data_IF_833243002281
#
_entry.id   IF_833243002281
#
_cell.length_a   1.000
_cell.length_b   1.000
_cell.length_c   1.000
_cell.angle_alpha   90.00
_cell.angle_beta   90.00
_cell.angle_gamma   90.00
#
_symmetry.space_group_name_H-M   'P 1'
#
loop_
_entity.id
_entity.type
_entity.pdbx_description
1 polymer ?
#
# COMPACT_ATOMS: atom_id res chain seq x y z
N UNK A 1 -25.99 -74.23 -9.60
CA UNK A 1 -25.27 -73.29 -10.18
C UNK A 1 -25.89 -71.64 -10.03
N UNK A 2 -25.29 -71.09 -9.32
CA UNK A 2 -25.67 -70.08 -9.08
C UNK A 2 -24.39 -68.74 -9.65
N UNK A 3 -25.00 -67.90 -10.45
CA UNK A 3 -24.25 -67.44 -10.94
C UNK A 3 -24.14 -65.70 -10.39
N UNK A 4 -23.05 -65.08 -9.69
CA UNK A 4 -23.11 -63.93 -8.92
C UNK A 4 -23.11 -62.89 -10.04
N UNK A 5 -23.74 -61.98 -10.38
CA UNK A 5 -23.80 -60.87 -10.99
C UNK A 5 -23.05 -59.79 -10.20
N UNK A 6 -21.38 -59.53 -10.18
CA UNK A 6 -20.99 -58.15 -9.76
C UNK A 6 -21.69 -57.26 -10.23
N UNK A 7 -22.15 -56.31 -9.69
CA UNK A 7 -22.56 -54.99 -9.92
C UNK A 7 -21.12 -53.97 -9.77
N UNK A 8 -20.64 -53.40 -11.10
CA UNK A 8 -19.34 -52.42 -10.24
C UNK A 8 -20.58 -50.83 -10.33
N UNK A 9 -19.93 -50.78 -9.71
CA UNK A 9 -20.99 -49.25 -9.08
C UNK A 9 -19.36 -48.12 -9.48
N UNK A 10 -19.72 -47.35 -11.05
CA UNK A 10 -18.47 -46.45 -11.12
C UNK A 10 -18.78 -45.32 -10.25
N UNK A 11 -18.22 -44.92 -9.64
CA UNK A 11 -18.55 -43.42 -8.88
C UNK A 11 -17.41 -42.63 -10.13
N UNK A 12 -18.79 -41.56 -10.67
CA UNK A 12 -18.24 -40.82 -11.44
C UNK A 12 -17.84 -39.69 -10.32
N UNK A 13 -16.88 -39.03 -10.29
CA UNK A 13 -15.83 -37.78 -9.29
C UNK A 13 -15.99 -36.84 -10.77
N UNK A 14 -17.69 -35.89 -10.19
CA UNK A 14 -17.70 -34.55 -11.12
C UNK A 14 -16.48 -33.48 -10.42
N UNK A 15 -15.29 -33.12 -10.93
CA UNK A 15 -14.82 -32.45 -10.22
C UNK A 15 -15.49 -30.95 -10.64
N UNK A 16 -16.53 -30.37 -10.16
CA UNK A 16 -16.38 -28.78 -10.23
C UNK A 16 -15.47 -28.28 -10.32
N UNK A 17 -14.73 -27.22 -11.23
CA UNK A 17 -13.74 -26.47 -11.53
C UNK A 17 -14.77 -25.48 -11.02
N UNK A 18 -14.92 -24.89 -9.94
CA UNK A 18 -15.49 -23.50 -9.96
C UNK A 18 -14.72 -22.73 -10.57
N UNK A 19 -15.74 -22.17 -11.20
CA UNK A 19 -14.70 -20.72 -12.44
C UNK A 19 -14.23 -19.81 -11.01
N UNK A 20 -13.80 -19.41 -10.98
CA UNK A 20 -13.36 -17.86 -10.47
C UNK A 20 -13.24 -17.13 -11.31
N UNK A 21 -14.74 -16.51 -10.88
CA UNK A 21 -14.80 -15.40 -11.79
C UNK A 21 -14.07 -13.94 -10.99
N UNK A 22 -13.87 -13.47 -12.82
CA UNK A 22 -12.59 -12.57 -11.92
C UNK A 22 -13.66 -11.41 -11.38
N UNK A 23 -13.06 -10.63 -10.93
CA UNK A 23 -14.28 -9.45 -9.64
C UNK A 23 -12.78 -8.12 -9.81
N UNK A 24 -13.28 -6.97 -10.39
CA UNK A 24 -12.76 -5.70 -9.83
C UNK A 24 -13.45 -5.12 -8.77
N UNK A 25 -13.08 -4.37 -7.54
CA UNK A 25 -13.95 -3.71 -6.60
C UNK A 25 -12.84 -2.37 -6.72
N UNK A 26 -13.73 -1.64 -6.70
CA UNK A 26 -13.58 0.48 -6.63
C UNK A 26 -14.11 0.83 -5.04
N UNK A 27 -13.63 1.81 -5.26
CA UNK A 27 -13.27 1.98 -3.29
C UNK A 27 -14.17 3.40 -3.82
N UNK A 28 -14.93 3.62 -2.57
CA UNK A 28 -15.67 5.02 -2.87
C UNK A 28 -14.87 5.84 -2.14
N UNK A 29 -14.93 7.11 -2.83
CA UNK A 29 -14.48 8.41 -2.51
C UNK A 29 -14.99 9.51 -1.32
N UNK A 30 -14.57 9.49 -0.48
CA UNK A 30 -15.58 10.21 0.09
C UNK A 30 -15.69 12.04 -0.18
N UNK A 31 -16.85 12.49 -0.40
CA UNK A 31 -17.17 13.63 -0.50
C UNK A 31 -16.31 15.01 -0.19
N UNK A 32 -15.84 14.67 0.91
CA UNK A 32 -15.08 15.78 2.22
C UNK A 32 -13.21 15.99 1.55
N UNK A 33 -13.03 14.76 0.48
CA UNK A 33 -11.81 14.78 -0.37
C UNK A 33 -11.92 15.10 -2.23
N UNK A 34 -12.88 14.63 -2.18
CA UNK A 34 -13.40 13.84 -3.81
C UNK A 34 -12.98 15.42 -4.74
N UNK A 35 -12.71 16.46 -4.45
CA UNK A 35 -12.62 17.71 -5.20
C UNK A 35 -10.78 18.27 -4.66
N UNK A 36 -10.70 18.30 -3.59
CA UNK A 36 -9.96 18.86 -2.88
C UNK A 36 -8.19 17.62 -3.44
N UNK A 37 -8.82 16.72 -3.56
CA UNK A 37 -7.32 15.68 -4.32
C UNK A 37 -7.46 15.04 -5.11
N UNK A 38 -7.93 15.43 -6.02
CA UNK A 38 -8.55 14.91 -7.66
C UNK A 38 -6.90 15.59 -8.15
N UNK A 39 -6.37 14.19 -9.39
CA UNK A 39 -5.56 15.36 -10.06
C UNK A 39 -6.20 14.97 -11.60
N UNK A 40 -6.01 15.96 -12.45
CA UNK A 40 -5.91 15.88 -13.72
C UNK A 40 -5.75 15.67 -14.74
N UNK A 41 -4.44 15.26 -14.54
CA UNK A 41 -3.28 14.96 -15.74
C UNK A 41 -3.91 13.35 -16.33
N UNK A 42 -4.25 12.53 -15.58
CA UNK A 42 -4.74 11.27 -16.55
C UNK A 42 -6.32 11.24 -16.12
N UNK A 43 -7.17 9.91 -16.91
CA UNK A 43 -8.15 9.28 -16.71
C UNK A 43 -7.81 7.97 -16.59
N UNK A 44 -7.97 7.22 -15.59
CA UNK A 44 -7.55 5.67 -15.81
C UNK A 44 -9.26 5.17 -15.42
N UNK A 45 -8.92 3.96 -16.17
CA UNK A 45 -9.95 2.69 -16.62
C UNK A 45 -9.68 1.34 -16.76
N UNK A 46 -10.31 0.76 -15.92
CA UNK A 46 -10.38 -0.60 -15.67
C UNK A 46 -11.52 -1.69 -16.02
N UNK A 47 -11.13 -2.79 -16.75
CA UNK A 47 -12.16 -3.86 -17.20
C UNK A 47 -11.44 -5.30 -16.68
N UNK A 48 -12.43 -5.80 -16.59
CA UNK A 48 -12.07 -7.23 -17.01
C UNK A 48 -11.57 -7.50 -18.28
N UNK A 49 -10.48 -8.66 -18.81
CA UNK A 49 -10.27 -9.15 -20.10
C UNK A 49 -11.45 -9.65 -21.35
N UNK A 50 -12.25 -9.53 -22.16
CA UNK A 50 -13.05 -9.83 -22.84
C UNK A 50 -14.47 -9.01 -22.60
N UNK A 51 -14.34 -8.02 -21.06
CA UNK A 51 -15.74 -7.32 -20.79
C UNK A 51 -15.52 -5.97 -22.05
N UNK A 52 -16.97 -5.50 -22.08
CA UNK A 52 -16.98 -4.54 -22.85
C UNK A 52 -17.13 -2.97 -22.31
N UNK A 53 -17.47 -3.37 -20.71
CA UNK A 53 -17.62 -1.81 -20.13
C UNK A 53 -16.57 -1.73 -19.28
N UNK A 54 -15.78 -0.52 -19.16
CA UNK A 54 -14.99 0.09 -18.56
C UNK A 54 -15.46 0.92 -17.37
N UNK A 55 -14.86 0.40 -16.18
CA UNK A 55 -14.85 1.41 -15.06
C UNK A 55 -13.73 2.41 -14.75
N UNK A 56 -14.23 3.40 -14.42
CA UNK A 56 -13.23 4.73 -13.75
C UNK A 56 -12.67 4.41 -12.34
N UNK A 57 -11.56 4.58 -12.49
CA UNK A 57 -11.28 4.92 -11.07
C UNK A 57 -10.65 6.40 -11.12
N UNK A 58 -10.41 6.19 -9.47
CA UNK A 58 -10.50 8.03 -9.08
C UNK A 58 -9.23 7.90 -9.07
N UNK A 59 -8.88 9.13 -9.45
CA UNK A 59 -7.18 9.76 -9.33
C UNK A 59 -6.87 10.56 -8.59
N UNK A 60 -6.30 10.30 -7.30
CA UNK A 60 -5.60 10.48 -6.58
C UNK A 60 -4.87 11.59 -6.27
N UNK A 61 -4.28 12.68 -6.26
CA UNK A 61 -3.15 14.19 -6.16
C UNK A 61 -2.26 13.27 -4.67
N UNK A 62 -1.50 13.33 -5.63
CA UNK A 62 -0.23 12.54 -3.93
C UNK A 62 1.53 13.54 -4.74
N UNK A 63 1.66 13.95 -3.68
CA UNK A 63 2.72 14.81 -3.72
C UNK A 63 4.71 14.51 -3.96
N UNK A 64 5.51 14.76 -4.44
CA UNK A 64 6.33 14.05 -4.76
C UNK A 64 7.62 14.65 -4.61
N UNK A 65 9.29 14.74 -4.73
CA UNK A 65 10.20 15.35 -4.60
C UNK A 65 10.10 16.80 -3.39
N UNK A 66 11.23 16.21 -2.73
CA UNK A 66 11.14 18.04 -2.01
C UNK A 66 11.89 18.76 -2.44
N UNK A 67 12.82 18.56 -3.45
CA UNK A 67 13.47 19.76 -4.17
C UNK A 67 12.41 20.55 -4.98
N UNK A 68 11.53 20.03 -5.77
CA UNK A 68 10.80 20.32 -7.07
C UNK A 68 9.52 19.81 -6.42
N UNK A 69 8.78 19.72 -5.75
CA UNK A 69 7.89 19.57 -5.35
C UNK A 69 6.61 19.48 -6.50
N UNK A 70 5.91 18.11 -6.69
CA UNK A 70 5.49 18.21 -7.99
C UNK A 70 4.00 17.01 -7.51
N UNK A 71 3.65 17.42 -8.30
CA UNK A 71 1.96 16.40 -8.37
C UNK A 71 1.89 15.18 -8.99
N UNK A 72 2.32 14.04 -8.56
CA UNK A 72 1.87 12.69 -9.12
C UNK A 72 0.51 12.36 -9.11
N UNK A 73 0.17 11.48 -9.59
CA UNK A 73 -1.00 10.42 -9.82
C UNK A 73 -1.30 9.40 -9.51
N UNK A 74 -1.70 8.72 -8.37
CA UNK A 74 -2.17 7.76 -7.64
C UNK A 74 -3.48 6.94 -8.16
N UNK A 75 -3.79 6.08 -8.84
CA UNK A 75 -4.79 4.96 -8.46
C UNK A 75 -4.82 3.78 -7.84
N UNK A 76 -5.75 3.11 -7.24
CA UNK A 76 -5.92 1.86 -6.49
C UNK A 76 -7.60 1.66 -6.62
N UNK A 77 -7.23 -0.01 -6.50
CA UNK A 77 -8.69 -0.89 -6.81
C UNK A 77 -7.85 -2.27 -6.43
N UNK A 78 -8.66 -3.43 -6.33
CA UNK A 78 -8.56 -5.15 -5.84
C UNK A 78 -9.38 -5.59 -7.44
N UNK A 79 -8.71 -6.45 -7.70
CA UNK A 79 -8.78 -7.36 -8.82
C UNK A 79 -8.28 -8.74 -8.13
N UNK A 80 -8.99 -9.56 -9.11
CA UNK A 80 -8.90 -11.07 -9.27
C UNK A 80 -9.14 -11.73 -10.74
N UNK A 81 -8.19 -12.05 -11.29
CA UNK A 81 -8.17 -12.47 -12.97
C UNK A 81 -7.15 -12.16 -13.79
N UNK A 82 -7.47 -11.29 -14.92
CA UNK A 82 -6.92 -10.44 -15.74
C UNK A 82 -7.67 -9.44 -16.11
N UNK A 83 -6.97 -8.15 -15.95
CA UNK A 83 -7.64 -6.51 -16.17
C UNK A 83 -6.60 -6.07 -17.49
N UNK A 84 -7.64 -5.41 -18.08
CA UNK A 84 -7.07 -4.10 -18.82
C UNK A 84 -6.91 -2.73 -18.03
N UNK A 85 -6.01 -2.21 -18.32
CA UNK A 85 -5.43 -0.80 -17.76
C UNK A 85 -5.90 0.06 -18.74
N UNK A 86 -6.71 0.89 -18.90
CA UNK A 86 -6.67 1.90 -20.05
C UNK A 86 -6.42 3.31 -19.30
N UNK A 87 -5.39 3.97 -20.02
CA UNK A 87 -4.79 5.41 -19.37
C UNK A 87 -4.92 6.69 -20.62
N UNK A 88 -5.57 7.47 -20.45
CA UNK A 88 -5.82 8.56 -20.81
C UNK A 88 -5.14 10.11 -20.26
N UNK A 89 -3.65 10.37 -21.24
CA UNK A 89 -3.22 11.84 -20.66
C UNK A 89 -3.70 12.72 -21.02
N UNK A 90 -4.61 13.45 -20.12
CA UNK A 90 -5.29 14.62 -20.83
C UNK A 90 -4.35 16.06 -21.05
N UNK A 91 -3.08 16.27 -20.94
CA UNK A 91 -2.44 16.98 -21.55
C UNK A 91 -1.07 16.11 -22.44
N UNK A 92 -1.87 17.03 -23.63
CA UNK A 92 -0.66 16.49 -24.66
C UNK A 92 -0.41 14.95 -25.15
N UNK A 93 0.06 14.85 -26.49
CA UNK A 93 0.35 13.38 -26.87
C UNK A 93 1.55 12.53 -25.87
N UNK A 94 1.26 11.24 -25.85
CA UNK A 94 1.84 10.07 -25.43
C UNK A 94 2.92 9.81 -26.75
N UNK A 95 4.41 10.47 -26.49
CA UNK A 95 5.43 9.93 -27.46
C UNK A 95 5.85 9.07 -26.98
N UNK A 96 5.82 8.82 -25.92
CA UNK A 96 6.60 7.32 -25.22
C UNK A 96 5.92 7.06 -23.77
N UNK A 97 5.59 5.82 -23.58
CA UNK A 97 5.86 5.64 -22.21
C UNK A 97 6.52 4.34 -21.59
N UNK A 98 6.73 4.44 -20.37
CA UNK A 98 7.42 2.84 -19.50
C UNK A 98 6.41 2.57 -18.37
N UNK A 99 6.46 1.45 -18.09
CA UNK A 99 5.71 0.99 -17.15
C UNK A 99 6.88 0.15 -16.24
N UNK A 100 6.98 0.40 -14.95
CA UNK A 100 7.79 0.14 -13.77
C UNK A 100 7.52 -0.73 -13.11
N UNK A 101 8.08 -1.24 -12.17
CA UNK A 101 9.39 -1.82 -12.78
C UNK A 101 9.58 -2.82 -14.06
N UNK A 102 10.59 -2.73 -14.51
CA UNK A 102 10.81 -3.29 -15.69
C UNK A 102 10.73 -4.66 -16.03
N UNK A 103 11.28 -5.09 -14.14
CA UNK A 103 11.59 -6.90 -14.35
C UNK A 103 9.93 -7.38 -14.16
N UNK A 104 8.81 -6.20 -14.19
CA UNK A 104 7.75 -6.94 -14.61
C UNK A 104 7.33 -7.41 -16.27
N UNK A 105 8.07 -6.81 -16.66
CA UNK A 105 7.59 -7.36 -18.69
C UNK A 105 6.28 -6.92 -19.25
N UNK A 106 5.92 -5.62 -18.42
CA UNK A 106 4.65 -5.14 -19.24
C UNK A 106 4.98 -3.90 -20.23
N UNK A 107 4.24 -4.57 -21.61
CA UNK A 107 4.39 -3.44 -22.80
C UNK A 107 3.44 -3.68 -23.10
N UNK A 108 3.17 -1.71 -22.96
CA UNK A 108 1.58 -0.61 -23.10
C UNK A 108 1.99 -0.58 -24.51
N UNK A 109 0.63 -0.72 -24.96
CA UNK A 109 0.58 0.06 -26.48
C UNK A 109 -0.18 1.24 -26.63
N UNK A 110 0.13 2.16 -27.28
CA UNK A 110 0.00 3.77 -27.29
C UNK A 110 -0.50 4.21 -28.57
N UNK A 111 -1.60 4.56 -28.54
CA UNK A 111 -2.76 5.22 -29.41
C UNK A 111 -3.08 6.96 -29.05
N UNK A 112 -2.56 7.73 -29.65
CA UNK A 112 -2.39 9.16 -29.51
C UNK A 112 -1.91 9.60 -28.29
N UNK A 113 -3.14 9.88 -27.63
CA UNK A 113 -2.96 9.99 -25.83
C UNK A 113 -3.80 9.14 -24.92
N UNK A 114 -4.05 7.83 -25.47
CA UNK A 114 -4.19 6.67 -24.93
C UNK A 114 -2.83 5.60 -24.64
N UNK A 115 -2.79 4.60 -23.21
CA UNK A 115 -2.03 4.08 -23.62
C UNK A 115 -3.01 2.17 -22.45
N UNK A 116 -2.33 1.47 -22.96
CA UNK A 116 -3.34 0.11 -22.97
C UNK A 116 -2.30 -0.52 -22.58
N UNK A 117 -2.45 -1.33 -21.16
CA UNK A 117 -1.67 -2.83 -20.67
C UNK A 117 -2.59 -3.13 -19.88
N UNK A 118 -2.25 -4.95 -19.52
CA UNK A 118 -2.73 -6.14 -19.22
C UNK A 118 -1.99 -5.89 -18.08
N UNK A 119 -2.40 -6.67 -16.77
CA UNK A 119 -2.44 -7.00 -15.56
C UNK A 119 -2.97 -8.08 -15.01
N UNK A 120 -2.05 -9.54 -14.95
CA UNK A 120 -3.27 -10.92 -14.46
C UNK A 120 -2.57 -11.06 -12.97
N UNK A 121 -2.51 -10.36 -12.34
CA UNK A 121 -1.90 -10.58 -10.48
C UNK A 121 -1.89 -9.27 -10.37
N UNK A 122 -2.07 -8.65 -8.75
CA UNK A 122 -1.59 -7.74 -7.98
C UNK A 122 -0.15 -7.28 -8.51
N UNK A 123 -0.14 -6.05 -8.24
CA UNK A 123 1.14 -5.49 -8.58
C UNK A 123 1.22 -3.60 -8.25
N UNK A 124 2.23 -3.09 -8.40
CA UNK A 124 2.14 -2.14 -8.03
C UNK A 124 2.90 -1.14 -8.84
N UNK A 125 2.82 -0.24 -10.08
CA UNK A 125 3.13 0.05 -11.42
C UNK A 125 3.31 1.71 -11.18
N UNK A 126 4.33 2.08 -11.80
CA UNK A 126 4.17 3.30 -12.29
C UNK A 126 4.63 3.46 -13.78
N UNK A 127 3.96 4.28 -14.39
CA UNK A 127 3.65 4.90 -15.63
C UNK A 127 4.35 6.26 -15.98
N UNK A 128 5.43 6.51 -16.67
CA UNK A 128 6.48 7.31 -16.90
C UNK A 128 5.65 7.38 -18.57
N UNK A 129 5.31 9.20 -18.77
CA UNK A 129 5.28 9.25 -20.05
C UNK A 129 5.95 10.05 -20.25
N UNK A 130 6.79 10.01 -21.73
CA UNK A 130 7.64 11.26 -22.16
C UNK A 130 8.88 11.39 -21.57
N UNK A 131 9.35 10.30 -20.95
CA UNK A 131 10.38 10.75 -19.53
C UNK A 131 10.21 11.23 -18.30
N UNK A 132 9.05 12.01 -18.30
CA UNK A 132 8.42 12.37 -16.94
C UNK A 132 8.42 11.50 -15.93
N UNK A 133 9.03 11.62 -14.96
CA UNK A 133 9.49 10.62 -13.50
C UNK A 133 8.74 11.71 -12.48
N UNK A 134 8.57 13.28 -12.35
CA UNK A 134 8.03 13.67 -11.09
C UNK A 134 6.34 14.00 -11.23
N UNK A 135 5.49 13.98 -12.97
CA UNK A 135 4.18 14.06 -12.86
C UNK A 135 3.70 13.13 -13.59
N UNK A 136 4.21 11.36 -13.04
CA UNK A 136 3.91 10.14 -13.26
C UNK A 136 2.65 9.63 -12.64
N UNK A 137 2.10 8.89 -13.38
CA UNK A 137 1.18 7.90 -13.09
C UNK A 137 1.09 6.16 -12.18
N UNK A 138 0.71 6.63 -10.60
CA UNK A 138 1.02 5.06 -9.76
C UNK A 138 -0.57 4.39 -9.80
N UNK A 139 0.02 2.80 -10.03
CA UNK A 139 -1.68 2.37 -10.55
C UNK A 139 -0.88 0.96 -9.18
N UNK A 140 -1.80 0.76 -8.32
CA UNK A 140 -1.86 0.33 -7.41
C UNK A 140 -2.93 -0.86 -7.53
N UNK A 141 -2.95 -2.25 -8.31
CA UNK A 141 -3.47 -3.02 -8.50
C UNK A 141 -3.45 -4.13 -7.10
N UNK A 142 -4.67 -4.06 -6.51
CA UNK A 142 -4.22 -4.94 -4.90
C UNK A 142 -4.82 -6.30 -5.35
N UNK A 143 -4.58 -7.53 -4.18
CA UNK A 143 -5.56 -8.83 -4.30
C UNK A 143 -6.69 -8.12 -3.45
N UNK A 144 -7.79 -9.20 -3.86
CA UNK A 144 -9.39 -8.83 -3.33
C UNK A 144 -8.62 -9.45 -1.73
N UNK A 145 -9.44 -8.76 -0.71
CA UNK A 145 -9.27 -8.95 0.60
C UNK A 145 -10.10 -10.44 0.69
N UNK A 146 -10.22 -11.61 1.00
CA UNK A 146 -10.82 -12.59 1.50
C UNK A 146 -11.51 -12.89 3.02
N UNK A 147 -10.86 -12.32 3.71
CA UNK A 147 -10.65 -12.50 5.18
C UNK A 147 -11.25 -10.66 5.91
N UNK A 148 -11.96 -10.43 5.57
CA UNK A 148 -12.51 -8.89 6.31
C UNK A 148 -12.53 -9.46 7.66
N UNK A 149 -12.63 -8.90 8.84
CA UNK A 149 -12.91 -8.90 10.28
C UNK A 149 -13.82 -8.72 10.64
N UNK A 150 -14.79 -9.34 11.53
CA UNK A 150 -16.09 -9.12 12.25
C UNK A 150 -16.39 -7.41 12.37
N UNK A 151 -16.67 -6.89 12.26
CA UNK A 151 -16.89 -5.26 12.99
C UNK A 151 -17.42 -5.29 13.74
N UNK A 152 -18.14 -6.42 14.36
CA UNK A 152 -18.88 -6.28 15.81
C UNK A 152 -18.08 -7.30 16.60
N UNK A 153 -16.71 -7.85 16.42
CA UNK A 153 -15.66 -8.29 17.30
C UNK A 153 -14.77 -7.35 18.11
N UNK A 154 -15.49 -7.21 19.23
CA UNK A 154 -14.59 -6.07 20.55
C UNK A 154 -13.25 -6.33 19.82
N UNK A 155 -12.53 -7.13 19.79
CA UNK A 155 -10.99 -6.73 19.40
C UNK A 155 -11.22 -6.28 17.87
N UNK A 156 -12.00 -5.77 17.28
CA UNK A 156 -11.58 -4.67 15.92
C UNK A 156 -12.07 -3.71 15.91
N UNK A 157 -11.56 -2.64 15.84
CA UNK A 157 -11.44 -1.62 15.24
C UNK A 157 -11.39 -1.74 13.82
N UNK A 158 -13.01 -0.87 13.12
CA UNK A 158 -13.19 -1.25 11.73
C UNK A 158 -13.36 0.34 11.53
N UNK A 159 -12.93 0.56 10.67
CA UNK A 159 -13.51 1.72 9.78
C UNK A 159 -13.49 1.78 8.28
N UNK A 160 -14.63 1.82 8.32
CA UNK A 160 -15.85 2.40 7.38
C UNK A 160 -15.23 2.78 6.00
N UNK A 161 -15.49 3.00 4.82
CA UNK A 161 -15.30 4.04 3.96
C UNK A 161 -16.00 5.26 4.20
N UNK A 162 -15.17 6.59 4.43
CA UNK A 162 -15.57 7.88 4.67
C UNK A 162 -14.24 8.42 5.48
N UNK A 163 -14.35 9.19 5.76
CA UNK A 163 -13.50 10.19 6.23
C UNK A 163 -13.51 9.93 8.01
N UNK A 164 -12.36 9.60 8.62
CA UNK A 164 -12.37 9.39 10.05
C UNK A 164 -11.14 10.04 11.02
N UNK A 165 -11.16 10.61 12.09
CA UNK A 165 -10.81 11.96 12.56
C UNK A 165 -10.57 11.58 14.34
N UNK A 166 -9.34 10.99 14.87
CA UNK A 166 -9.45 10.82 16.20
C UNK A 166 -10.30 11.96 16.96
N UNK A 167 -10.77 11.61 17.93
CA UNK A 167 -11.70 12.04 19.14
C UNK A 167 -10.42 12.97 20.01
N UNK A 168 -8.95 12.86 20.18
CA UNK A 168 -7.80 13.25 21.18
C UNK A 168 -7.37 14.30 19.86
N UNK A 169 -7.95 15.72 20.02
CA UNK A 169 -7.07 16.81 19.29
C UNK A 169 -5.59 17.08 19.52
N UNK A 170 -5.33 16.64 20.76
CA UNK A 170 -4.23 17.38 21.21
C UNK A 170 -2.86 16.41 20.70
N UNK A 171 -2.93 14.94 20.10
CA UNK A 171 -1.94 14.19 19.14
C UNK A 171 -2.64 13.86 18.24
N UNK A 172 -3.89 14.10 17.58
CA UNK A 172 -4.69 13.97 16.70
C UNK A 172 -4.40 12.35 16.11
N UNK A 173 -3.91 11.11 16.73
CA UNK A 173 -3.69 9.96 16.69
C UNK A 173 -5.17 8.94 17.15
N UNK A 174 -5.05 8.00 16.47
CA UNK A 174 -5.65 6.61 17.18
C UNK A 174 -4.74 5.93 18.02
N UNK A 175 -4.76 5.60 19.34
CA UNK A 175 -4.29 4.60 19.94
C UNK A 175 -5.08 2.99 20.02
N UNK A 176 -3.98 2.78 19.44
CA UNK A 176 -4.52 0.77 19.09
C UNK A 176 -3.86 0.52 20.52
N UNK A 177 -4.88 -0.73 21.11
CA UNK A 177 -4.34 -1.21 22.26
C UNK A 177 -3.97 -3.21 21.84
N UNK A 178 -3.63 -3.98 23.03
CA UNK A 178 -2.99 -4.60 22.80
C UNK A 178 -4.35 -6.01 22.15
N UNK A 179 -3.87 -6.94 21.46
CA UNK A 179 -4.72 -8.17 20.62
C UNK A 179 -5.65 -7.40 19.78
N UNK A 180 -5.57 -6.31 19.23
CA UNK A 180 -6.42 -5.47 18.35
C UNK A 180 -6.02 -6.28 16.77
N UNK A 181 -7.26 -6.01 16.04
CA UNK A 181 -7.08 -6.14 14.64
C UNK A 181 -8.21 -4.36 14.67
N UNK A 182 -6.78 -3.89 13.82
CA UNK A 182 -7.87 -2.39 13.04
C UNK A 182 -7.69 -2.65 11.52
N UNK A 183 -8.90 -2.68 11.18
CA UNK A 183 -9.23 -2.78 9.64
C UNK A 183 -9.83 -1.68 9.01
N UNK A 184 -9.00 -0.86 7.96
CA UNK A 184 -9.40 -0.08 6.98
C UNK A 184 -9.74 -0.39 5.87
N UNK A 185 -11.24 -0.46 5.48
CA UNK A 185 -12.00 -0.66 4.56
C UNK A 185 -11.62 0.31 2.72
N UNK A 186 -11.55 -0.24 1.75
CA UNK A 186 -11.38 0.59 0.59
C UNK A 186 -11.80 1.86 0.60
N UNK A 187 -11.22 2.96 0.43
CA UNK A 187 -12.09 4.33 0.83
C UNK A 187 -12.42 4.99 2.10
N UNK A 188 -12.06 3.99 3.56
CA UNK A 188 -11.99 4.94 4.80
C UNK A 188 -10.37 5.44 4.26
N UNK A 189 -10.54 6.93 5.08
CA UNK A 189 -9.75 8.37 4.90
C UNK A 189 -9.45 8.69 6.50
N UNK A 190 -8.16 8.34 7.09
CA UNK A 190 -8.04 8.72 8.14
C UNK A 190 -7.45 10.08 8.21
N UNK A 191 -7.76 10.88 8.80
CA UNK A 191 -6.44 12.52 9.29
C UNK A 191 -6.14 12.06 10.31
N UNK A 192 -5.63 11.09 10.69
CA UNK A 192 -4.67 11.10 11.72
C UNK A 192 -3.75 9.46 12.05
N UNK A 193 -3.07 9.79 12.66
CA UNK A 193 -1.61 8.91 12.84
C UNK A 193 -2.26 7.25 14.00
N UNK A 194 -1.73 6.39 13.38
CA UNK A 194 -2.12 4.59 14.79
C UNK A 194 -0.97 4.78 15.24
N UNK A 195 -1.18 4.85 16.81
CA UNK A 195 0.03 4.52 17.48
C UNK A 195 -0.36 3.26 18.29
N UNK A 196 0.70 2.52 18.12
CA UNK A 196 1.34 1.31 19.03
C UNK A 196 2.13 1.47 20.24
N UNK A 197 2.08 1.95 21.31
CA UNK A 197 3.01 1.46 22.24
C UNK A 197 2.91 0.99 23.36
N UNK A 198 3.71 0.15 23.62
CA UNK A 198 3.96 -0.57 24.72
C UNK A 198 2.86 -1.78 24.53
N UNK A 199 2.19 -2.33 23.22
CA UNK A 199 1.62 -2.77 22.71
C UNK A 199 1.69 -4.74 22.19
N UNK A 200 1.48 -5.40 22.03
CA UNK A 200 1.48 -6.97 21.64
C UNK A 200 0.24 -7.38 20.62
N UNK A 201 0.62 -8.29 19.79
CA UNK A 201 -0.33 -8.66 18.87
C UNK A 201 -1.64 -7.86 18.07
N UNK A 202 -0.65 -6.78 17.17
CA UNK A 202 -2.06 -5.65 16.26
C UNK A 202 -1.64 -6.08 15.25
N UNK A 203 -2.55 -6.19 14.60
CA UNK A 203 -2.78 -6.18 13.25
C UNK A 203 -3.47 -4.91 12.80
N UNK A 204 -2.87 -4.42 11.45
CA UNK A 204 -3.63 -3.24 10.87
C UNK A 204 -3.63 -3.60 9.73
N UNK A 205 -4.58 -3.34 9.30
CA UNK A 205 -4.87 -3.91 8.04
C UNK A 205 -6.16 -3.56 6.96
N UNK A 206 -6.01 -4.19 5.40
CA UNK A 206 -6.83 -2.99 4.85
C UNK A 206 -6.54 -2.09 3.22
N UNK A 207 -7.32 -1.70 2.93
CA UNK A 207 -6.92 -0.91 1.28
C UNK A 207 -7.25 0.56 1.61
N UNK A 208 -7.63 1.24 3.17
CA UNK A 208 -7.89 2.58 3.13
C UNK A 208 -6.71 3.24 3.34
N UNK A 209 -6.67 4.85 3.63
CA UNK A 209 -5.46 5.29 3.92
C UNK A 209 -5.40 6.26 5.11
N UNK A 210 -3.87 6.89 5.00
CA UNK A 210 -3.93 7.48 5.95
C UNK A 210 -3.29 9.05 5.46
N UNK A 211 -3.83 10.11 5.30
CA UNK A 211 -3.98 10.98 4.26
C UNK A 211 -3.76 12.50 5.43
N UNK A 212 -2.30 13.10 4.66
CA UNK A 212 -1.39 13.71 5.46
C UNK A 212 -1.83 13.69 6.95
N UNK A 213 -1.46 12.45 6.99
CA UNK A 213 -1.22 12.70 9.22
C UNK A 213 0.28 13.66 9.55
N UNK A 214 0.19 14.03 10.98
CA UNK A 214 1.56 14.30 11.31
C UNK A 214 2.77 13.08 11.12
N UNK A 215 2.56 12.29 11.56
CA UNK A 215 3.00 10.72 11.34
C UNK A 215 2.49 10.36 11.03
N UNK A 216 2.71 8.73 10.08
CA UNK A 216 1.62 7.87 10.00
C UNK A 216 1.37 6.43 11.13
N UNK A 217 2.50 5.21 10.93
CA UNK A 217 2.26 4.46 12.19
C UNK A 217 3.23 4.47 12.97
N UNK A 218 3.57 4.72 14.00
CA UNK A 218 4.33 4.24 15.22
C UNK A 218 4.10 3.18 15.89
N UNK A 219 5.17 2.51 16.02
CA UNK A 219 5.30 1.35 16.95
C UNK A 219 6.71 1.47 18.04
N UNK A 220 6.60 1.33 18.85
CA UNK A 220 6.60 1.85 19.94
C UNK A 220 6.75 0.67 21.15
N UNK A 221 7.67 0.35 22.26
CA UNK A 221 8.10 -0.57 22.82
C UNK A 221 7.08 -2.04 22.62
N UNK A 222 6.94 -2.75 21.41
CA UNK A 222 5.68 -3.49 20.88
C UNK A 222 6.42 -4.64 20.23
N UNK A 223 5.70 -5.71 20.22
CA UNK A 223 6.06 -7.08 19.64
C UNK A 223 4.47 -7.65 19.23
N UNK A 224 5.08 -8.16 17.74
CA UNK A 224 4.06 -8.90 16.87
C UNK A 224 3.27 -7.87 16.69
N UNK A 225 3.46 -7.03 15.46
CA UNK A 225 3.21 -5.81 14.71
C UNK A 225 2.71 -6.66 13.17
N UNK A 226 1.64 -6.54 12.70
CA UNK A 226 1.27 -6.67 11.04
C UNK A 226 0.58 -5.44 10.65
N UNK A 227 1.44 -4.82 9.44
CA UNK A 227 0.98 -3.44 8.74
C UNK A 227 0.54 -4.73 7.41
N UNK A 228 -0.41 -4.21 7.14
CA UNK A 228 -0.89 -5.39 5.75
C UNK A 228 -2.11 -3.55 4.63
N UNK A 229 -1.31 -3.79 3.57
CA UNK A 229 -2.16 -2.97 2.52
C UNK A 229 -2.61 -1.85 2.64
N UNK A 230 -2.39 -1.13 3.76
CA UNK A 230 -2.75 0.58 3.97
C UNK A 230 -1.50 1.27 3.03
N UNK A 231 -2.46 2.66 2.73
CA UNK A 231 -1.69 3.39 1.79
C UNK A 231 -1.24 4.70 3.10
N UNK A 232 -0.19 5.55 2.75
CA UNK A 232 0.17 6.84 3.54
C UNK A 232 0.59 7.92 2.53
N UNK A 233 -0.49 8.79 2.35
CA UNK A 233 0.06 10.06 1.80
C UNK A 233 0.16 11.18 2.34
N UNK A 234 1.76 11.90 2.05
CA UNK A 234 1.88 13.08 2.53
C UNK A 234 2.00 13.38 3.81
N UNK A 235 2.42 12.11 5.03
CA UNK A 235 2.98 12.25 5.86
C UNK A 235 3.87 13.54 6.12
N UNK A 236 3.85 14.53 7.31
CA UNK A 236 4.75 15.57 7.44
C UNK A 236 6.08 14.95 8.43
N UNK A 237 6.11 13.88 9.07
CA UNK A 237 7.37 12.80 9.50
C UNK A 237 7.13 11.35 8.64
N UNK A 238 7.81 10.52 9.73
CA UNK A 238 7.74 9.09 8.72
C UNK A 238 6.45 8.26 8.91
N UNK A 239 6.16 7.52 7.78
CA UNK A 239 5.28 6.78 7.09
C UNK A 239 5.25 5.95 8.37
N UNK A 240 6.31 5.46 8.29
CA UNK A 240 6.30 4.08 9.91
C UNK A 240 7.21 4.06 10.75
N UNK A 241 7.74 4.36 12.05
CA UNK A 241 8.31 4.26 12.93
C UNK A 241 8.32 3.42 14.01
N UNK A 242 9.27 2.41 13.81
CA UNK A 242 9.71 1.57 15.20
C UNK A 242 10.77 2.11 16.13
N UNK A 243 10.48 1.60 17.57
CA UNK A 243 11.50 2.47 18.51
C UNK A 243 11.51 1.11 19.36
N UNK A 244 12.46 0.45 19.59
CA UNK A 244 12.75 0.02 20.53
C UNK A 244 11.42 -1.88 20.89
N UNK A 245 11.32 -2.12 19.56
CA UNK A 245 10.36 -2.85 19.21
C UNK A 245 10.54 -4.30 18.57
N UNK A 246 9.97 -5.44 19.16
CA UNK A 246 10.29 -6.82 17.83
C UNK A 246 9.16 -7.90 17.40
N UNK A 247 9.71 -8.61 16.11
CA UNK A 247 8.50 -8.86 14.91
C UNK A 247 7.40 -8.16 14.70
N UNK A 248 8.23 -7.10 13.29
CA UNK A 248 7.40 -5.95 13.56
C UNK A 248 7.64 -6.58 11.84
N UNK A 249 5.65 -6.78 11.18
CA UNK A 249 5.75 -7.41 9.27
C UNK A 249 5.23 -6.02 8.98
N UNK A 250 5.55 -5.58 7.95
CA UNK A 250 5.27 -4.94 6.77
C UNK A 250 5.08 -5.57 5.37
N UNK A 251 4.05 -5.49 5.00
CA UNK A 251 3.35 -5.97 3.62
C UNK A 251 2.41 -5.25 3.24
N UNK A 252 2.37 -4.99 1.49
CA UNK A 252 1.89 -4.44 0.75
C UNK A 252 1.53 -3.06 0.88
N UNK A 253 2.22 -2.19 2.28
CA UNK A 253 2.30 -1.03 2.38
C UNK A 253 2.37 0.29 1.33
N UNK A 254 1.80 1.16 0.79
CA UNK A 254 2.13 2.74 0.00
C UNK A 254 2.66 3.97 0.51
N UNK A 255 3.56 4.38 0.17
CA UNK A 255 3.79 5.52 0.72
C UNK A 255 3.91 6.79 -0.24
N UNK A 256 3.93 7.98 -0.27
CA UNK A 256 4.36 8.63 -1.00
C UNK A 256 4.46 10.06 0.18
N UNK A 257 5.69 11.15 -0.05
CA UNK A 257 6.13 11.84 1.02
C UNK A 257 6.96 12.85 -0.36
N UNK A 258 6.91 14.44 0.35
CA UNK A 258 7.73 15.52 -0.65
C UNK A 258 8.33 16.21 0.43
N UNK A 259 8.53 16.16 1.68
CA UNK A 259 9.11 17.17 2.79
C UNK A 259 10.45 16.25 3.47
N UNK A 260 11.61 17.40 3.46
CA UNK A 260 12.63 16.56 4.57
C UNK A 260 11.95 15.84 5.78
N UNK A 261 12.49 14.84 6.69
CA UNK A 261 12.00 14.44 7.61
C UNK A 261 10.82 13.47 7.10
N UNK A 262 10.22 13.14 6.07
CA UNK A 262 9.14 12.64 5.99
C UNK A 262 9.59 10.78 4.80
N UNK A 263 10.77 10.53 6.07
CA UNK A 263 10.82 8.99 5.63
C UNK A 263 9.93 7.82 5.16
N UNK A 264 10.09 7.04 4.75
CA UNK A 264 9.29 5.91 4.57
C UNK A 264 8.87 4.97 6.03
N UNK A 265 10.63 4.09 6.32
CA UNK A 265 10.38 3.37 7.15
C UNK A 265 11.66 3.52 8.32
N UNK A 266 11.58 3.85 9.16
CA UNK A 266 12.80 4.48 10.07
C UNK A 266 12.02 3.42 11.25
N UNK A 267 13.23 2.28 11.59
CA UNK A 267 13.68 1.70 12.77
C UNK A 267 14.70 1.87 13.84
N UNK A 268 14.54 2.19 15.03
CA UNK A 268 15.84 2.34 15.94
C UNK A 268 15.63 1.14 16.73
N UNK A 269 16.93 0.49 17.23
CA UNK A 269 16.51 -0.61 18.27
C UNK A 269 15.98 -1.57 17.75
N UNK A 270 15.32 -1.57 16.97
CA UNK A 270 14.17 -2.61 16.14
C UNK A 270 14.71 -4.19 15.58
N UNK A 271 14.47 -5.01 16.40
CA UNK A 271 14.39 -6.34 15.71
C UNK A 271 13.42 -7.32 15.23
N UNK A 272 14.05 -8.93 14.30
CA UNK A 272 12.74 -9.21 13.79
C UNK A 272 11.82 -8.77 12.55
N UNK A 273 12.20 -7.39 11.88
CA UNK A 273 11.52 -6.62 11.29
C UNK A 273 11.35 -7.57 9.31
N UNK A 274 10.25 -7.76 9.11
CA UNK A 274 10.33 -7.92 7.74
C UNK A 274 9.21 -6.70 7.01
N UNK A 275 9.74 -6.94 5.74
CA UNK A 275 9.14 -5.94 4.96
C UNK A 275 9.38 -6.11 3.46
N UNK A 276 8.05 -6.97 3.08
CA UNK A 276 7.46 -7.36 2.09
C UNK A 276 6.39 -6.81 0.72
N UNK A 277 6.88 -6.89 -0.23
CA UNK A 277 6.02 -6.05 -1.00
C UNK A 277 5.32 -4.64 -1.15
N UNK A 278 6.25 -3.67 -0.53
CA UNK A 278 6.23 -2.75 -0.30
C UNK A 278 6.30 -1.53 -1.62
N UNK A 279 5.81 -0.19 -1.79
CA UNK A 279 5.85 0.42 -2.88
C UNK A 279 5.87 2.44 -1.73
N UNK A 280 7.46 2.46 -1.69
CA UNK A 280 8.03 3.33 -0.86
C UNK A 280 8.62 4.51 -2.01
N UNK A 281 7.42 5.87 -2.09
CA UNK A 281 8.12 6.99 -2.85
C UNK A 281 8.10 8.50 -1.80
N UNK A 282 9.27 7.97 -1.22
CA UNK A 282 9.50 9.34 0.10
C UNK A 282 10.59 9.99 -0.58
N UNK A 283 10.58 10.98 -0.24
CA UNK A 283 11.36 12.26 -0.52
C UNK A 283 12.80 12.11 0.31
N UNK A 284 12.84 12.00 1.31
CA UNK A 284 13.42 11.60 2.43
C UNK A 284 14.37 9.89 2.06
N UNK A 285 14.60 9.22 3.28
CA UNK A 285 15.26 8.09 3.43
C UNK A 285 13.94 6.88 2.57
N UNK A 286 14.10 5.80 1.97
CA UNK A 286 12.60 4.87 2.00
C UNK A 286 12.99 3.90 3.45
N UNK A 287 13.92 3.52 3.15
CA UNK A 287 14.00 2.76 4.96
C UNK A 287 15.30 3.04 5.57
N UNK A 288 15.26 3.85 6.59
CA UNK A 288 16.47 3.82 8.03
C UNK A 288 16.43 2.98 8.65
N UNK A 289 17.50 2.24 9.39
CA UNK A 289 17.98 1.49 10.70
C UNK A 289 19.01 2.40 11.30
N UNK A 290 18.58 2.45 12.56
CA UNK A 290 19.52 2.64 13.73
C UNK A 290 19.49 2.03 14.77
N UNK A 291 20.54 1.74 15.08
CA UNK A 291 20.63 1.59 16.48
C UNK A 291 20.36 2.28 17.69
N UNK A 292 21.19 2.47 18.57
CA UNK A 292 20.32 3.65 19.77
C UNK A 292 20.34 4.98 18.87
N UNK A 293 19.50 5.89 18.69
CA UNK A 293 18.86 6.52 18.49
C UNK A 293 18.07 7.80 19.57
N UNK A 294 17.86 8.39 20.13
CA UNK A 294 17.13 9.75 21.21
C UNK A 294 16.82 8.47 21.97
N UNK A 295 15.36 7.82 22.89
CA UNK A 295 15.40 7.45 24.11
C UNK A 295 15.18 5.57 23.84
N UNK A 296 15.64 5.20 22.77
CA UNK A 296 15.50 3.94 21.83
C UNK A 296 16.70 3.55 22.01
N UNK A 297 17.20 2.19 22.76
CA UNK A 297 18.28 1.50 23.43
C UNK A 297 18.29 0.31 22.65
N UNK A 298 19.49 -0.52 22.02
CA UNK A 298 20.03 -1.12 21.65
C UNK A 298 19.83 -1.59 19.94
N UNK A 299 19.57 -2.64 20.02
CA UNK A 299 20.41 -2.94 18.37
C UNK A 299 19.48 -2.80 17.48
N UNK A 300 19.71 -2.58 16.32
CA UNK A 300 18.71 -3.03 14.74
C UNK A 300 19.68 -4.41 14.44
N UNK A 301 18.69 -5.53 14.10
CA UNK A 301 18.90 -6.78 13.63
C UNK A 301 17.65 -7.34 13.15
N UNK A 302 18.59 -8.17 12.32
CA UNK A 302 17.32 -9.02 11.49
C UNK A 302 15.82 -8.73 10.90
N UNK A 303 16.53 -7.25 9.74
CA UNK A 303 15.42 -6.93 9.35
C UNK A 303 15.84 -7.33 7.82
N UNK A 304 14.71 -7.98 7.17
CA UNK A 304 14.51 -7.86 5.73
C UNK A 304 13.55 -7.30 4.93
N UNK A 305 14.27 -7.17 3.73
CA UNK A 305 13.42 -6.64 3.04
C UNK A 305 13.43 -7.05 1.15
N UNK A 306 11.89 -7.84 0.75
CA UNK A 306 11.61 -8.71 -0.11
C UNK A 306 10.89 -8.03 -1.28
N UNK A 307 10.79 -7.82 -2.10
CA UNK A 307 9.65 -7.77 -3.47
C UNK A 307 9.15 -6.57 -3.46
N UNK A 308 10.00 -5.27 -2.99
CA UNK A 308 9.88 -4.03 -2.74
C UNK A 308 9.97 -3.08 -3.52
N UNK A 309 9.62 -1.72 -3.93
CA UNK A 309 10.00 -0.96 -4.98
C UNK A 309 10.23 0.21 -3.58
N UNK A 310 11.34 0.58 -3.79
CA UNK A 310 12.33 2.21 -2.99
C UNK A 310 12.56 3.00 -3.93
N UNK A 311 11.91 4.65 -3.57
CA UNK A 311 12.28 5.16 -4.83
C UNK A 311 12.42 6.68 -3.64
N UNK A 312 13.37 6.82 -3.77
CA UNK A 312 13.75 8.07 -3.18
C UNK A 312 14.12 9.33 -4.16
N UNK A 313 13.32 10.31 -4.02
CA UNK A 313 13.24 10.86 -4.76
C UNK A 313 14.42 11.93 -4.80
N UNK A 314 15.33 12.03 -3.73
CA UNK A 314 16.18 13.21 -2.91
C UNK A 314 17.08 11.90 -2.37
N UNK A 315 17.10 11.62 -1.21
CA UNK A 315 17.77 11.33 -0.08
C UNK A 315 18.00 9.29 -0.87
N UNK A 316 18.11 8.64 0.23
CA UNK A 316 18.73 7.22 -0.26
C UNK A 316 17.38 6.36 -0.39
N UNK A 317 17.27 4.98 -0.97
CA UNK A 317 16.66 3.90 -0.91
C UNK A 317 16.44 3.14 0.53
N UNK A 318 18.07 2.95 1.09
CA UNK A 318 18.24 2.63 1.83
C UNK A 318 19.49 3.37 3.17
N UNK A 319 19.07 3.93 3.87
CA UNK A 319 20.01 3.95 4.96
C UNK A 319 20.27 3.57 6.10
N UNK A 320 21.44 3.67 6.36
CA UNK A 320 21.85 2.74 7.55
C UNK A 320 22.67 3.55 8.47
N UNK A 321 22.49 3.75 9.77
CA UNK A 321 23.62 4.06 10.53
C UNK A 321 23.29 5.64 11.06
N UNK A 322 23.35 6.12 10.25
CA UNK A 322 23.55 7.49 9.77
C UNK A 322 23.91 8.42 10.96
N UNK A 323 22.63 8.20 11.76
CA UNK A 323 22.21 8.77 13.42
C UNK A 323 22.01 7.94 14.59
N UNK A 324 22.59 6.79 14.11
CA UNK A 324 22.85 6.26 15.73
C UNK A 324 24.03 6.49 16.43
N UNK A 325 23.92 6.08 17.63
CA UNK A 325 24.59 6.07 19.11
C UNK A 325 25.20 4.81 19.23
N UNK A 326 26.96 4.97 19.08
CA UNK A 326 27.43 3.62 18.50
C UNK A 326 28.05 3.21 20.40
N UNK A 327 27.78 4.13 21.29
CA UNK A 327 28.23 3.94 22.64
C UNK A 327 27.41 3.05 23.51
N UNK A 328 26.18 2.51 23.08
CA UNK A 328 25.17 1.73 23.75
C UNK A 328 24.78 0.11 22.54
N UNK A 329 25.23 0.20 21.35
CA UNK A 329 24.53 -0.51 20.09
C UNK A 329 25.41 -1.20 19.04
#
# INVERSE_FOLDING_TARGET
>A
MNKLIRIALTFLLVMTTGVIQAEIVIYPVPQGIYYARHNDDYTVKVRQVGEKDWVDLYEYNVKVDMDTKSDATMVQFDFSGKVEVLVQKNNGEIRSAVVRPLSKGIQPEIDGNFLLFTIDKPQKLSVEFNGDRLNNLHVFANPIIKNVPDKNDPNVIYFEAGIHEPTDTAGKCFRIPSNTTVYLEGGAVLKGCLICDSVENVKILGHGMLLEPQQGISVTYSRNVLIDGVTVVNPRHYTVSGGQSTGITIKNLKSFSYQGWSDGLDFMSCSDVMIDDVFLRNSDDCIALYTHRWNYYGDCRNVHVLNSTLWADIAHPINIGTHGNTETG
#
